data_IF_705913500924
#
_entry.id   IF_705913500924
#
_cell.length_a   1.000
_cell.length_b   1.000
_cell.length_c   1.000
_cell.angle_alpha   90.00
_cell.angle_beta   90.00
_cell.angle_gamma   90.00
#
_symmetry.space_group_name_H-M   'P 1'
#
loop_
_entity.id
_entity.type
_entity.pdbx_description
1 polymer ?
#
# COMPACT_ATOMS: atom_id res chain seq x y z
N UNK A 1 20.41 -20.84 -3.64
CA UNK A 1 19.21 -19.78 -2.87
C UNK A 1 20.17 -18.73 -2.65
N UNK A 2 22.05 -18.59 -3.06
CA UNK A 2 22.70 -17.85 -2.62
C UNK A 2 23.22 -16.74 -3.47
N UNK A 3 22.17 -16.37 -4.58
CA UNK A 3 22.58 -15.18 -5.30
C UNK A 3 21.27 -14.16 -5.28
N UNK A 4 20.47 -13.58 -4.22
CA UNK A 4 19.76 -12.47 -4.66
C UNK A 4 20.61 -11.43 -4.12
N UNK A 5 20.37 -11.28 -4.88
CA UNK A 5 21.06 -9.71 -4.92
C UNK A 5 19.66 -8.21 -4.86
N UNK A 6 19.20 -7.48 -3.89
CA UNK A 6 18.20 -6.28 -3.80
C UNK A 6 18.59 -5.58 -4.89
N UNK A 7 19.70 -4.78 -4.84
CA UNK A 7 19.76 -3.77 -5.79
C UNK A 7 19.43 -3.95 -7.16
N UNK A 8 19.45 -5.16 -7.80
CA UNK A 8 19.07 -5.45 -9.10
C UNK A 8 17.90 -6.03 -9.44
N UNK A 9 17.39 -6.80 -8.40
CA UNK A 9 15.82 -7.01 -7.87
C UNK A 9 14.75 -5.41 -8.01
N UNK A 10 15.28 -5.07 -7.16
CA UNK A 10 14.25 -3.65 -7.03
C UNK A 10 14.45 -2.40 -8.24
N UNK A 11 15.23 -2.91 -8.88
CA UNK A 11 14.96 -2.04 -10.21
C UNK A 11 13.80 -2.31 -11.39
N UNK A 12 12.91 -3.48 -10.81
CA UNK A 12 11.53 -3.66 -12.21
C UNK A 12 10.50 -3.26 -11.12
N UNK A 13 10.18 -3.36 -9.94
CA UNK A 13 9.15 -3.31 -9.43
C UNK A 13 9.21 -2.18 -8.56
N UNK A 14 8.43 -0.89 -9.32
CA UNK A 14 8.07 0.13 -8.86
C UNK A 14 6.70 -0.31 -8.20
N UNK A 15 6.55 -0.39 -7.08
CA UNK A 15 5.17 -0.58 -6.12
C UNK A 15 4.24 0.64 -6.90
N UNK A 16 3.46 0.65 -7.26
CA UNK A 16 2.38 2.07 -7.44
C UNK A 16 2.63 2.53 -6.24
N UNK A 17 3.22 3.21 -5.85
CA UNK A 17 3.45 4.61 -4.72
C UNK A 17 2.34 5.36 -5.06
N UNK A 18 1.29 5.48 -4.71
CA UNK A 18 0.39 6.62 -5.18
C UNK A 18 0.15 7.84 -5.95
N UNK A 19 1.65 8.34 -5.70
CA UNK A 19 1.85 8.98 -6.43
C UNK A 19 2.72 9.11 -7.48
N UNK A 20 2.93 8.12 -8.48
CA UNK A 20 3.60 8.33 -9.39
C UNK A 20 3.07 7.93 -10.65
N UNK A 21 1.73 6.72 -10.60
CA UNK A 21 1.34 6.50 -12.10
C UNK A 21 0.29 7.38 -11.71
N UNK A 22 -0.02 7.94 -12.91
CA UNK A 22 -1.35 8.71 -13.49
C UNK A 22 -2.53 8.16 -12.59
N UNK A 23 -3.13 8.61 -12.10
CA UNK A 23 -4.66 8.33 -11.15
C UNK A 23 -5.75 7.42 -11.99
N UNK A 24 -5.06 6.52 -12.89
CA UNK A 24 -6.04 4.84 -12.81
C UNK A 24 -6.89 4.95 -11.96
N UNK A 25 -8.25 4.12 -12.38
CA UNK A 25 -9.08 4.28 -11.09
C UNK A 25 -8.64 3.03 -9.99
N UNK A 26 -7.82 3.44 -8.83
CA UNK A 26 -7.41 2.84 -7.57
C UNK A 26 -8.72 1.28 -7.71
N UNK A 27 -9.95 1.88 -8.05
CA UNK A 27 -10.69 0.71 -7.87
C UNK A 27 -10.69 -0.57 -8.55
N UNK A 28 -10.13 -0.29 -10.03
CA UNK A 28 -8.97 -1.43 -10.57
C UNK A 28 -8.48 -2.61 -10.02
N UNK A 29 -7.66 -1.98 -8.74
CA UNK A 29 -6.65 -2.47 -8.00
C UNK A 29 -7.73 -3.67 -6.85
N UNK A 30 -8.83 -3.16 -6.63
CA UNK A 30 -9.80 -3.87 -5.82
C UNK A 30 -10.33 -4.66 -6.38
N UNK A 31 -11.22 -6.22 -5.66
CA UNK A 31 -12.20 -6.75 -5.96
C UNK A 31 -13.13 -6.93 -4.61
N UNK A 32 -14.23 -7.26 -4.80
CA UNK A 32 -14.97 -7.80 -3.44
C UNK A 32 -14.39 -8.13 -2.31
N UNK A 33 -13.72 -9.38 -2.59
CA UNK A 33 -12.87 -10.06 -2.01
C UNK A 33 -11.88 -9.22 -1.08
N UNK A 34 -11.31 -8.32 -1.85
CA UNK A 34 -10.37 -7.53 -0.80
C UNK A 34 -10.71 -7.03 0.40
N UNK A 35 -9.81 -7.69 1.26
CA UNK A 35 -9.64 -6.87 2.48
C UNK A 35 -8.59 -5.76 3.23
N UNK A 36 -8.95 -4.17 3.94
CA UNK A 36 -7.91 -3.88 4.25
C UNK A 36 -8.19 -3.69 6.24
N UNK A 37 -7.07 -3.61 6.46
CA UNK A 37 -7.03 -3.01 8.19
C UNK A 37 -6.36 -1.75 8.06
N UNK A 38 -6.84 -0.75 8.45
CA UNK A 38 -6.05 0.26 9.05
C UNK A 38 -6.61 0.86 10.43
N UNK A 39 -5.10 0.67 11.06
CA UNK A 39 -5.12 1.08 12.19
C UNK A 39 -6.17 0.80 13.25
N UNK A 40 -6.31 -0.80 12.98
CA UNK A 40 -7.25 -1.79 13.26
C UNK A 40 -8.80 -1.55 13.05
N UNK A 41 -8.89 -0.59 12.43
CA UNK A 41 -10.12 -0.88 11.32
C UNK A 41 -10.47 -1.66 10.17
N UNK A 42 -11.35 -2.85 10.11
CA UNK A 42 -11.46 -3.40 9.42
C UNK A 42 -12.42 -2.80 7.83
N UNK A 43 -11.76 -3.13 6.57
CA UNK A 43 -12.87 -3.15 5.42
C UNK A 43 -12.77 -3.67 4.53
N UNK A 44 -13.99 -4.09 3.61
CA UNK A 44 -14.06 -5.47 3.00
C UNK A 44 -14.85 -4.71 1.55
N UNK A 45 -14.03 -5.34 0.40
CA UNK A 45 -14.73 -4.94 -0.85
C UNK A 45 -14.35 -3.32 -1.43
N UNK A 46 -14.05 -3.20 -2.50
CA UNK A 46 -13.61 -2.14 -3.28
C UNK A 46 -14.28 -1.05 -2.61
N UNK A 47 -15.67 -1.15 -2.97
CA UNK A 47 -16.58 0.44 -2.73
C UNK A 47 -15.89 0.71 -1.12
N UNK A 48 -15.96 -0.07 -0.11
CA UNK A 48 -15.48 0.55 1.78
C UNK A 48 -13.87 0.82 1.43
N UNK A 49 -13.05 0.15 0.81
CA UNK A 49 -11.60 0.36 0.61
C UNK A 49 -11.41 1.67 -0.19
N UNK A 50 -11.94 1.75 -1.27
CA UNK A 50 -12.18 3.25 -1.86
C UNK A 50 -12.26 4.26 -1.07
N UNK A 51 -13.69 4.23 -0.63
CA UNK A 51 -14.13 5.28 0.77
C UNK A 51 -12.93 5.79 1.67
N UNK A 52 -12.40 4.56 2.23
CA UNK A 52 -11.66 5.08 3.05
C UNK A 52 -10.03 5.41 2.53
N UNK A 53 -10.15 5.12 1.60
CA UNK A 53 -8.17 5.90 1.00
C UNK A 53 -8.97 7.49 0.43
N UNK A 54 -9.73 7.60 -0.12
CA UNK A 54 -10.69 8.75 -0.70
C UNK A 54 -11.00 9.52 0.79
N UNK A 55 -10.77 9.26 1.97
CA UNK A 55 -11.59 9.73 3.30
C UNK A 55 -10.16 10.55 4.00
N UNK A 56 -9.08 9.46 3.83
CA UNK A 56 -7.79 9.42 4.48
C UNK A 56 -7.18 11.02 3.46
N UNK A 57 -6.97 10.72 2.00
CA UNK A 57 -6.75 11.39 1.37
C UNK A 57 -7.32 13.32 1.57
N UNK A 58 -8.74 13.16 2.07
CA UNK A 58 -10.02 14.44 1.59
C UNK A 58 -10.24 14.83 3.27
N UNK A 59 -9.36 14.24 3.99
CA UNK A 59 -10.05 14.01 5.53
C UNK A 59 -9.89 15.59 6.22
N UNK A 60 -11.31 15.88 5.74
CA UNK A 60 -11.98 17.43 6.44
C UNK A 60 -11.92 18.47 5.42
N UNK A 61 -11.67 18.48 3.86
CA UNK A 61 -12.35 19.59 3.45
C UNK A 61 -11.16 20.75 3.77
N UNK A 62 -10.55 20.65 3.92
CA UNK A 62 -8.87 21.58 4.36
C UNK A 62 -7.50 21.33 3.39
N UNK A 63 -6.93 21.74 2.24
CA UNK A 63 -6.08 21.03 1.68
C UNK A 63 -5.39 20.95 2.65
N UNK A 64 -4.73 19.69 2.88
CA UNK A 64 -2.92 19.38 3.64
C UNK A 64 -2.86 18.80 2.49
N UNK A 65 -0.96 18.46 2.80
CA UNK A 65 -0.36 17.49 1.87
C UNK A 65 -0.22 16.88 2.82
N UNK A 66 -0.07 15.22 2.00
CA UNK A 66 0.61 14.23 2.64
C UNK A 66 1.40 13.38 1.94
N UNK A 67 2.58 13.58 2.26
CA UNK A 67 4.22 12.61 1.62
C UNK A 67 4.20 11.18 2.17
N UNK A 68 4.15 10.23 1.64
CA UNK A 68 4.48 9.06 1.87
C UNK A 68 6.43 8.92 1.61
N UNK A 69 7.25 8.78 2.36
CA UNK A 69 8.48 8.45 2.34
C UNK A 69 8.86 7.01 2.98
N UNK A 70 9.32 6.25 1.44
CA UNK A 70 9.48 4.35 1.77
C UNK A 70 10.48 4.48 1.91
N UNK A 71 11.16 4.05 3.13
CA UNK A 71 12.40 3.04 3.51
C UNK A 71 12.92 2.12 3.49
N UNK A 72 11.40 1.14 3.16
CA UNK A 72 12.22 -0.27 2.34
C UNK A 72 10.62 -0.81 1.91
N UNK A 73 11.17 -2.08 0.88
CA UNK A 73 10.44 -2.32 0.72
C UNK A 73 10.43 -3.56 0.38
N UNK A 74 10.29 -4.73 0.73
CA UNK A 74 10.84 -6.36 0.98
C UNK A 74 9.86 -7.30 0.50
N UNK A 75 10.10 -7.89 -0.91
CA UNK A 75 9.02 -9.01 -1.18
C UNK A 75 9.43 -10.40 -1.25
N UNK A 76 8.20 -11.25 -1.09
CA UNK A 76 7.93 -12.92 -1.47
C UNK A 76 7.25 -13.10 -2.26
N UNK A 77 7.47 -13.90 -3.15
CA UNK A 77 6.13 -14.75 -3.80
C UNK A 77 4.91 -15.59 -2.58
N UNK A 78 4.04 -15.84 -3.33
CA UNK A 78 3.13 -16.58 -2.34
C UNK A 78 3.23 -17.87 -3.38
N UNK A 79 2.65 -19.35 -2.68
CA UNK A 79 2.38 -20.15 -3.45
C UNK A 79 1.82 -20.00 -3.82
N UNK A 80 0.29 -19.47 -4.19
CA UNK A 80 -0.97 -19.23 -5.12
C UNK A 80 -0.37 -18.26 -6.41
N UNK A 81 1.13 -18.17 -6.68
CA UNK A 81 1.79 -17.32 -7.49
C UNK A 81 1.03 -15.60 -7.77
N UNK A 82 1.22 -15.39 -6.54
CA UNK A 82 1.17 -13.65 -5.60
C UNK A 82 2.36 -13.23 -5.38
N UNK A 83 2.42 -12.17 -4.56
CA UNK A 83 3.36 -11.49 -3.91
C UNK A 83 2.88 -10.73 -2.66
N UNK A 84 3.72 -11.03 -1.64
CA UNK A 84 3.86 -10.45 -0.51
C UNK A 84 4.71 -9.24 -0.39
N UNK A 85 4.19 -7.99 0.04
CA UNK A 85 5.20 -6.95 -0.15
C UNK A 85 4.84 -6.29 1.53
N UNK A 86 6.16 -5.90 2.00
CA UNK A 86 5.94 -5.47 3.23
C UNK A 86 7.02 -4.15 2.93
N UNK A 87 6.29 -2.83 3.35
CA UNK A 87 6.81 -1.65 3.34
C UNK A 87 7.29 -1.07 4.70
N UNK A 88 7.93 0.02 4.74
CA UNK A 88 8.21 0.65 5.54
C UNK A 88 8.65 2.08 5.36
N UNK A 89 8.46 3.16 5.99
CA UNK A 89 8.71 4.48 5.84
C UNK A 89 8.12 5.51 6.69
N UNK A 90 7.75 6.28 5.84
CA UNK A 90 7.52 7.53 7.15
C UNK A 90 6.37 8.38 6.20
N UNK A 91 5.26 8.83 6.74
CA UNK A 91 4.44 10.12 6.33
C UNK A 91 4.66 10.78 6.93
N UNK A 92 4.59 11.92 6.23
CA UNK A 92 4.76 13.33 6.76
C UNK A 92 3.44 14.30 6.07
N UNK A 93 2.30 14.68 7.03
CA UNK A 93 1.38 15.60 6.96
C UNK A 93 1.50 17.15 6.84
N UNK A 94 1.74 18.00 6.07
CA UNK A 94 2.14 19.40 6.06
C UNK A 94 3.74 19.46 6.22
N UNK A 95 3.53 20.41 7.88
CA UNK A 95 4.64 20.41 8.74
C UNK A 95 4.93 19.86 9.83
N UNK A 96 3.93 18.61 10.21
CA UNK A 96 4.02 18.07 11.38
C UNK A 96 5.35 17.20 11.08
N UNK A 97 6.08 16.54 11.99
CA UNK A 97 6.99 15.40 12.38
C UNK A 97 6.19 14.28 11.53
N UNK A 98 7.37 13.87 10.52
CA UNK A 98 7.39 12.84 10.24
C UNK A 98 6.97 11.07 10.68
N UNK A 99 5.52 11.01 10.81
CA UNK A 99 5.59 9.52 11.66
C UNK A 99 5.51 8.26 11.03
N UNK A 100 5.96 7.23 11.40
CA UNK A 100 6.64 6.45 10.81
C UNK A 100 5.62 4.92 10.73
N UNK A 101 5.47 4.39 9.94
CA UNK A 101 4.05 3.35 9.44
C UNK A 101 5.20 2.32 8.83
N UNK A 102 3.98 0.87 8.83
CA UNK A 102 4.50 0.24 8.34
C UNK A 102 3.18 -0.47 7.11
N UNK A 103 3.27 -1.15 6.32
CA UNK A 103 2.45 -1.79 5.09
C UNK A 103 2.88 -2.80 4.66
N UNK A 104 1.61 -3.78 4.88
CA UNK A 104 1.72 -4.83 3.56
C UNK A 104 0.67 -5.44 3.20
N UNK A 105 1.24 -5.27 2.15
CA UNK A 105 -0.11 -5.32 0.22
C UNK A 105 0.56 -7.16 0.12
N UNK A 106 -0.75 -8.27 -0.26
CA UNK A 106 -0.87 -8.84 -0.65
C UNK A 106 -1.58 -8.70 -2.10
N UNK A 107 -0.57 -8.92 -2.78
CA UNK A 107 -0.63 -9.13 -4.21
C UNK A 107 -1.62 -10.75 -4.79
N UNK A 108 -2.66 -11.20 -5.45
CA UNK A 108 -3.03 -12.42 -5.88
C UNK A 108 -3.02 -12.35 -7.74
N UNK A 109 -2.91 -13.08 -7.92
CA UNK A 109 -2.58 -12.89 -9.55
C UNK A 109 -4.42 -13.23 -10.10
N UNK A 110 -4.28 -12.45 -10.89
CA UNK A 110 -5.37 -12.38 -12.11
C UNK A 110 -6.11 -10.98 -12.27
N UNK A 111 -7.63 -10.83 -12.11
CA UNK A 111 -8.10 -9.58 -12.02
C UNK A 111 -7.52 -8.59 -13.58
N UNK A 112 -8.26 -7.06 -13.70
CA UNK A 112 -7.89 -6.74 -14.98
C UNK A 112 -6.75 -6.39 -15.24
N UNK A 113 -6.03 -6.27 -14.34
CA UNK A 113 -4.27 -5.65 -14.70
C UNK A 113 -3.18 -7.21 -14.52
N UNK A 114 -4.07 -8.30 -14.04
CA UNK A 114 -3.31 -9.33 -14.04
C UNK A 114 -2.81 -9.60 -12.74
N UNK A 115 -3.05 -8.84 -11.56
CA UNK A 115 -2.95 -8.52 -9.79
C UNK A 115 -4.13 -7.89 -9.34
N UNK A 116 -4.62 -7.59 -8.27
CA UNK A 116 -5.16 -7.18 -7.41
C UNK A 116 -4.75 -7.19 -6.14
N UNK A 117 -4.93 -6.38 -5.25
CA UNK A 117 -4.60 -6.49 -3.79
C UNK A 117 -5.54 -7.39 -3.07
N UNK A 118 -5.27 -8.36 -2.69
CA UNK A 118 -6.02 -9.08 -2.04
C UNK A 118 -6.12 -8.72 -0.73
N UNK A 119 -4.79 -8.60 0.37
CA UNK A 119 -5.11 -7.78 1.86
C UNK A 119 -4.14 -6.47 1.69
N UNK A 120 -4.68 -5.23 2.56
CA UNK A 120 -3.92 -4.51 3.26
C UNK A 120 -3.96 -4.99 4.86
N UNK A 121 -2.10 -4.50 4.66
CA UNK A 121 -2.56 -3.71 6.47
C UNK A 121 -1.76 -2.88 7.15
N UNK A 122 -1.90 -1.84 7.38
CA UNK A 122 -1.47 -0.28 7.61
C UNK A 122 -1.42 -0.06 8.92
N UNK A 123 -0.33 0.12 9.35
CA UNK A 123 0.02 0.58 10.73
C UNK A 123 0.65 2.17 10.96
N UNK A 124 0.52 2.77 11.92
CA UNK A 124 1.60 3.47 11.98
C UNK A 124 2.26 2.92 13.19
N UNK A 125 3.73 3.79 13.39
CA UNK A 125 4.29 3.17 14.41
C UNK A 125 5.15 3.93 15.70
N UNK A 126 3.93 3.61 16.37
CA UNK A 126 3.87 4.33 17.97
C UNK A 126 4.71 4.18 18.79
N UNK A 127 6.07 4.38 18.84
CA UNK A 127 6.84 4.01 19.98
C UNK A 127 6.29 4.29 21.49
N UNK A 128 6.27 3.31 21.85
CA UNK A 128 6.02 3.36 23.56
C UNK A 128 6.69 4.23 24.58
#
# INVERSE_FOLDING_TARGET
FDNWNPAVHNKGMQLPTAEQNTRGDLSLLFQESSMMTYENEKFRGTDSIMTKLITEENKGLEKFTIAHEISSADFQPTPAGGIICFVTGSIKIDDAPPMQFSEVFHLAPGGPLNLWIQNIIFRFNFAM
#
